data_IF_625783310112
#
_entry.id   IF_625783310112
#
_cell.length_a   1.000
_cell.length_b   1.000
_cell.length_c   1.000
_cell.angle_alpha   90.00
_cell.angle_beta   90.00
_cell.angle_gamma   90.00
#
_symmetry.space_group_name_H-M   'P 1'
#
loop_
_entity.id
_entity.type
_entity.pdbx_description
1 polymer ?
#
# COMPACT_ATOMS: atom_id res chain seq x y z
N UNK A 1 25.39 -25.62 5.72
CA UNK A 1 24.88 -24.79 5.22
C UNK A 1 26.06 -23.49 5.26
N UNK A 2 27.10 -23.41 4.77
CA UNK A 2 27.57 -22.09 5.13
C UNK A 2 26.96 -20.90 5.13
N UNK A 3 27.04 -19.92 6.16
CA UNK A 3 26.65 -18.56 6.57
C UNK A 3 27.54 -17.78 5.32
N UNK A 4 26.98 -17.49 4.55
CA UNK A 4 28.13 -16.43 3.85
C UNK A 4 27.67 -15.26 4.07
N UNK A 5 29.06 -15.06 5.09
CA UNK A 5 29.15 -13.58 5.70
C UNK A 5 29.14 -12.69 4.74
N UNK A 6 27.57 -12.24 4.68
CA UNK A 6 27.95 -10.80 3.80
C UNK A 6 28.93 -9.66 4.53
N UNK A 7 29.64 -9.04 3.61
CA UNK A 7 30.06 -7.76 3.93
C UNK A 7 29.58 -6.30 4.32
N UNK A 8 29.81 -5.77 5.38
CA UNK A 8 29.09 -4.77 5.51
C UNK A 8 30.02 -3.16 4.93
N UNK A 9 29.11 -2.53 5.04
CA UNK A 9 29.29 -1.14 4.13
C UNK A 9 30.86 -0.59 4.62
N UNK A 10 31.10 -0.67 5.51
CA UNK A 10 32.10 -0.31 6.54
C UNK A 10 33.81 -1.36 5.93
N UNK A 11 33.24 -2.68 5.88
CA UNK A 11 34.28 -3.34 5.46
C UNK A 11 34.60 -3.22 3.89
N UNK A 12 33.23 -3.04 3.19
CA UNK A 12 33.66 -2.15 1.64
C UNK A 12 34.58 -1.48 1.77
N UNK A 13 34.25 -0.14 2.59
CA UNK A 13 34.75 1.32 2.67
C UNK A 13 36.60 0.88 2.25
N UNK A 14 36.54 0.33 3.41
CA UNK A 14 38.12 0.16 4.02
C UNK A 14 38.78 -0.58 2.87
N UNK A 15 38.16 -1.76 2.07
CA UNK A 15 38.90 -2.53 0.92
C UNK A 15 39.00 -2.10 -0.13
N UNK A 16 37.97 -0.67 -0.23
CA UNK A 16 38.72 0.30 -1.64
C UNK A 16 38.92 1.24 -1.04
N UNK A 17 39.56 1.85 0.05
CA UNK A 17 40.00 3.01 0.03
C UNK A 17 39.33 4.41 -0.08
N UNK A 18 38.03 3.87 0.21
CA UNK A 18 36.80 4.97 -0.17
C UNK A 18 35.85 5.32 1.14
N UNK A 19 35.55 6.59 1.50
CA UNK A 19 34.79 6.83 3.01
C UNK A 19 33.55 6.65 2.42
N UNK A 20 33.09 5.47 3.71
CA UNK A 20 31.72 5.39 3.77
C UNK A 20 30.42 6.28 3.55
N UNK A 21 31.01 7.70 3.71
CA UNK A 21 29.94 9.34 3.19
C UNK A 21 30.39 8.99 1.42
N UNK A 22 31.29 9.23 0.96
CA UNK A 22 31.55 8.91 -0.39
C UNK A 22 30.32 7.48 -1.28
N UNK A 23 30.53 6.36 -0.63
CA UNK A 23 29.53 5.27 -1.07
C UNK A 23 28.44 5.85 -1.03
N UNK A 24 28.00 6.18 0.17
CA UNK A 24 26.44 6.74 0.50
C UNK A 24 25.98 7.68 -0.92
N UNK A 25 26.95 8.61 -0.85
CA UNK A 25 26.30 9.51 -2.01
C UNK A 25 26.24 8.85 -3.49
N UNK A 26 26.93 8.02 -4.25
CA UNK A 26 27.16 7.34 -4.89
C UNK A 26 25.43 6.27 -4.93
N UNK A 27 25.31 5.45 -4.07
CA UNK A 27 24.44 4.93 -4.32
C UNK A 27 23.03 5.52 -3.95
N UNK A 28 23.22 6.52 -3.60
CA UNK A 28 21.92 7.91 -3.67
C UNK A 28 21.93 8.50 -4.83
N UNK A 29 22.58 8.49 -5.55
CA UNK A 29 22.83 9.39 -6.63
C UNK A 29 22.83 11.16 -6.40
N UNK A 30 23.89 11.38 -4.96
CA UNK A 30 23.91 12.70 -4.16
C UNK A 30 24.98 13.13 -4.54
N UNK A 31 25.12 14.37 -5.02
CA UNK A 31 26.44 15.39 -4.89
C UNK A 31 27.47 14.78 -5.95
N UNK A 32 28.68 15.66 -5.99
CA UNK A 32 29.61 15.50 -7.14
C UNK A 32 30.25 14.63 -6.75
N UNK A 33 30.34 13.14 -7.19
CA UNK A 33 31.71 12.09 -7.15
C UNK A 33 32.03 12.22 -8.39
N UNK A 34 33.32 11.96 -8.47
CA UNK A 34 34.18 11.41 -9.84
C UNK A 34 33.41 10.47 -10.62
N UNK A 35 33.91 10.76 -11.53
CA UNK A 35 32.85 9.03 -12.33
C UNK A 35 33.97 8.08 -12.12
N UNK A 36 34.96 8.35 -12.04
CA UNK A 36 35.88 7.03 -11.68
C UNK A 36 35.72 6.88 -10.29
N UNK A 37 35.51 7.21 -9.25
CA UNK A 37 35.33 7.13 -7.72
C UNK A 37 33.69 6.54 -7.95
N UNK A 38 32.63 7.23 -8.77
CA UNK A 38 31.63 6.12 -8.90
C UNK A 38 31.64 4.48 -9.87
N UNK A 39 32.39 4.33 -10.59
CA UNK A 39 32.98 3.13 -10.56
C UNK A 39 33.38 2.36 -10.14
N UNK A 40 34.28 2.73 -9.21
CA UNK A 40 34.83 2.01 -8.60
C UNK A 40 33.89 1.45 -7.48
N UNK A 41 33.09 2.05 -6.49
CA UNK A 41 32.01 1.96 -5.91
C UNK A 41 30.92 1.13 -6.46
N UNK A 42 30.09 1.44 -7.78
CA UNK A 42 29.76 0.22 -8.33
C UNK A 42 30.30 -0.87 -8.22
N UNK A 43 30.95 -1.06 -9.12
CA UNK A 43 31.94 -2.44 -9.01
C UNK A 43 32.35 -3.42 -7.91
N UNK A 44 32.90 -2.39 -6.99
CA UNK A 44 33.00 -2.89 -5.57
C UNK A 44 31.33 -3.81 -4.92
N UNK A 45 30.10 -2.81 -4.88
CA UNK A 45 29.15 -3.29 -4.65
C UNK A 45 28.56 -4.40 -5.17
N UNK A 46 28.75 -4.57 -6.44
CA UNK A 46 28.35 -5.98 -7.25
C UNK A 46 29.36 -7.07 -7.10
N UNK A 47 30.69 -6.52 -7.10
CA UNK A 47 31.58 -7.74 -6.31
C UNK A 47 31.46 -8.66 -5.16
N UNK A 48 30.74 -7.34 -3.87
CA UNK A 48 30.27 -8.04 -2.78
C UNK A 48 29.02 -8.36 -3.00
N UNK A 49 28.23 -8.23 -3.78
CA UNK A 49 26.81 -9.00 -3.70
C UNK A 49 25.85 -7.60 -2.36
N UNK A 50 26.75 -6.06 -2.45
CA UNK A 50 26.58 -5.47 -1.23
C UNK A 50 24.54 -5.10 -1.31
N UNK A 51 23.82 -6.06 -0.56
CA UNK A 51 22.58 -5.55 -0.24
C UNK A 51 22.09 -4.59 0.81
N UNK A 52 22.04 -3.10 0.25
CA UNK A 52 21.95 -2.34 1.34
C UNK A 52 20.90 -2.71 2.55
N UNK A 53 21.71 -2.58 3.81
CA UNK A 53 20.61 -2.59 4.60
C UNK A 53 20.09 -1.48 4.89
N UNK A 54 18.53 -1.56 5.07
CA UNK A 54 18.16 -0.50 4.92
C UNK A 54 17.59 -0.17 6.34
N UNK A 55 17.37 -0.93 7.41
CA UNK A 55 16.96 -0.85 9.02
C UNK A 55 18.96 -0.27 9.29
N UNK A 56 19.86 -0.49 8.74
CA UNK A 56 20.99 0.36 9.44
C UNK A 56 20.90 1.63 9.13
N UNK A 57 20.62 2.23 7.56
CA UNK A 57 20.37 3.46 7.53
C UNK A 57 18.99 4.33 8.17
N UNK A 58 17.59 3.32 8.27
CA UNK A 58 16.61 3.90 8.64
C UNK A 58 16.94 4.22 10.49
N UNK A 59 17.66 3.19 11.21
CA UNK A 59 18.08 3.03 12.46
C UNK A 59 18.87 4.65 12.57
N UNK A 60 20.29 4.95 11.83
CA UNK A 60 20.80 5.99 11.58
C UNK A 60 20.55 7.34 11.09
N UNK A 61 19.11 7.73 10.28
CA UNK A 61 18.85 8.73 9.57
C UNK A 61 17.12 8.96 10.98
N UNK A 62 17.14 7.80 12.51
CA UNK A 62 16.03 8.04 13.29
C UNK A 62 14.44 8.26 12.79
N UNK A 63 14.52 7.57 11.19
CA UNK A 63 13.33 7.29 10.29
C UNK A 63 12.33 6.31 10.73
N UNK A 64 11.30 6.47 11.41
CA UNK A 64 10.34 5.80 11.63
C UNK A 64 8.86 5.91 10.74
N UNK A 65 8.53 5.16 9.85
CA UNK A 65 7.15 5.18 8.86
C UNK A 65 5.84 5.22 9.56
N UNK A 66 5.06 5.64 10.00
CA UNK A 66 4.23 5.30 10.67
C UNK A 66 3.01 5.09 9.42
N UNK A 67 2.21 4.32 9.33
CA UNK A 67 1.12 4.43 8.02
C UNK A 67 0.05 3.34 9.26
N UNK A 68 -0.99 4.14 9.20
CA UNK A 68 -2.83 3.85 9.80
C UNK A 68 -3.25 3.07 8.20
N UNK A 69 -3.81 2.24 8.51
CA UNK A 69 -4.88 1.36 8.05
C UNK A 69 -6.18 1.44 8.97
N UNK A 70 -7.04 1.81 8.55
CA UNK A 70 -8.32 2.14 8.56
C UNK A 70 -9.33 1.45 7.97
N UNK A 71 -9.82 0.11 8.60
CA UNK A 71 -10.59 -0.41 7.68
C UNK A 71 -12.06 -1.03 8.90
N UNK A 72 -12.94 -2.39 8.08
CA UNK A 72 -13.81 -2.78 8.49
C UNK A 72 -13.53 -3.48 10.03
N UNK A 73 -14.25 -3.54 10.92
CA UNK A 73 -14.10 -4.51 11.81
C UNK A 73 -14.51 -5.99 11.10
N UNK A 74 -13.87 -7.09 11.38
CA UNK A 74 -14.03 -8.23 10.95
C UNK A 74 -15.35 -9.15 11.83
N UNK A 75 -16.35 -8.49 11.91
CA UNK A 75 -17.67 -9.04 13.36
C UNK A 75 -18.35 -9.99 12.27
N UNK A 76 -18.71 -9.59 11.50
CA UNK A 76 -19.23 -10.65 10.39
C UNK A 76 -18.24 -11.58 9.58
N UNK A 77 -18.47 -13.04 9.25
CA UNK A 77 -17.51 -13.66 8.89
C UNK A 77 -17.29 -13.32 7.62
N UNK A 78 -16.97 -12.29 6.82
CA UNK A 78 -16.31 -11.16 6.02
C UNK A 78 -14.82 -12.03 5.14
N UNK A 79 -14.97 -13.04 4.73
CA UNK A 79 -13.67 -13.63 3.87
C UNK A 79 -12.63 -12.42 3.59
N UNK A 80 -13.57 -11.54 2.92
CA UNK A 80 -12.82 -10.56 2.26
C UNK A 80 -11.83 -9.29 3.29
N UNK A 81 -12.46 -8.99 3.99
CA UNK A 81 -11.79 -8.06 5.08
C UNK A 81 -10.97 -8.49 5.77
N UNK A 82 -11.13 -9.99 6.36
CA UNK A 82 -9.97 -11.19 6.96
C UNK A 82 -8.58 -11.45 5.51
N UNK A 83 -9.06 -11.59 4.76
CA UNK A 83 -7.63 -11.91 3.82
C UNK A 83 -6.74 -10.24 3.63
N UNK A 84 -7.57 -9.03 3.91
CA UNK A 84 -6.86 -8.03 3.34
C UNK A 84 -5.78 -7.55 4.58
N UNK A 85 -7.00 -7.76 5.79
CA UNK A 85 -6.19 -7.89 7.11
C UNK A 85 -5.15 -8.46 7.59
N UNK A 86 -4.95 -9.82 6.49
CA UNK A 86 -3.31 -10.73 7.22
C UNK A 86 -2.54 -10.76 6.06
N UNK A 87 -3.28 -9.88 4.85
CA UNK A 87 -2.35 -9.16 3.39
C UNK A 87 -1.45 -7.93 4.46
N UNK A 88 -2.29 -7.05 4.81
CA UNK A 88 -1.33 -5.83 5.86
C UNK A 88 -0.65 -6.35 6.66
N UNK A 89 -0.79 -7.39 7.71
CA UNK A 89 -0.02 -7.88 8.84
C UNK A 89 1.22 -8.41 7.87
N UNK A 90 1.09 -9.33 7.24
CA UNK A 90 2.62 -9.59 6.19
C UNK A 90 3.45 -8.54 5.75
N UNK A 91 2.60 -7.83 4.77
CA UNK A 91 3.70 -6.31 4.58
C UNK A 91 4.32 -6.08 5.41
N UNK A 92 3.29 -5.71 6.55
CA UNK A 92 4.15 -4.84 7.77
C UNK A 92 4.97 -5.32 8.41
N UNK A 93 5.47 -6.82 9.10
CA UNK A 93 5.93 -7.94 9.37
C UNK A 93 7.09 -7.88 8.09
N UNK A 94 7.20 -7.94 6.72
CA UNK A 94 8.11 -8.02 6.03
C UNK A 94 8.88 -6.92 5.98
N UNK A 95 7.89 -5.52 6.02
CA UNK A 95 9.09 -3.89 6.36
C UNK A 95 9.29 -3.57 7.32
N UNK A 96 8.54 -4.25 8.04
CA UNK A 96 8.95 -3.93 9.97
C UNK A 96 10.47 -3.67 10.39
N UNK A 97 11.32 -4.60 9.89
CA UNK A 97 12.47 -4.49 9.67
C UNK A 97 13.38 -2.53 8.83
N UNK A 98 12.71 -2.42 7.91
CA UNK A 98 12.82 -1.42 7.36
C UNK A 98 12.17 -0.08 8.14
N UNK A 99 12.04 0.00 8.98
CA UNK A 99 11.14 0.62 10.23
C UNK A 99 9.96 1.56 9.68
N UNK A 100 9.16 0.52 9.68
CA UNK A 100 7.77 0.80 9.22
C UNK A 100 7.01 0.35 9.96
N UNK A 101 6.12 1.15 11.02
CA UNK A 101 5.12 1.05 12.17
C UNK A 101 3.74 1.40 11.45
N UNK A 102 2.89 0.21 11.75
CA UNK A 102 1.53 0.74 11.12
C UNK A 102 0.24 0.59 12.41
N UNK A 103 -0.37 1.49 12.51
CA UNK A 103 -1.24 1.78 13.52
C UNK A 103 -2.57 1.13 12.87
N UNK A 104 -3.54 0.06 13.36
CA UNK A 104 -4.68 -0.43 13.21
C UNK A 104 -5.74 0.30 13.56
N UNK A 105 -6.76 0.95 13.24
CA UNK A 105 -8.01 1.11 13.67
C UNK A 105 -9.25 0.56 12.69
N UNK A 106 -10.22 -0.01 13.63
CA UNK A 106 -11.42 -0.94 12.99
C UNK A 106 -12.57 0.27 13.24
N UNK A 107 -13.34 0.08 12.56
CA UNK A 107 -14.86 0.57 12.48
C UNK A 107 -15.83 -0.14 12.00
N UNK A 108 -17.02 -0.16 12.97
CA UNK A 108 -18.17 -0.80 11.95
C UNK A 108 -18.73 -0.34 11.15
N UNK A 109 -18.92 -1.21 9.67
CA UNK A 109 -19.38 -0.58 8.33
C UNK A 109 -20.40 -0.26 8.69
N UNK A 110 -21.41 -0.09 9.45
CA UNK A 110 -22.96 0.26 9.28
C UNK A 110 -22.65 1.52 9.87
N UNK A 111 -21.41 1.95 10.43
CA UNK A 111 -21.56 3.45 11.37
C UNK A 111 -20.50 3.92 10.40
N UNK A 112 -20.66 5.14 9.50
CA UNK A 112 -19.68 5.90 8.88
C UNK A 112 -19.16 6.65 9.76
N UNK A 113 -19.64 7.21 10.70
CA UNK A 113 -18.99 8.22 11.90
C UNK A 113 -18.11 7.40 12.44
N UNK A 114 -17.99 6.58 12.57
CA UNK A 114 -16.64 5.93 13.91
C UNK A 114 -15.61 5.64 12.69
N UNK A 115 -15.44 5.75 11.36
CA UNK A 115 -14.79 5.85 10.20
C UNK A 115 -13.77 7.30 10.50
N UNK A 116 -14.59 8.06 10.40
CA UNK A 116 -14.49 9.50 10.51
C UNK A 116 -13.26 9.60 11.62
N UNK A 117 -14.14 9.45 13.12
CA UNK A 117 -13.51 9.25 14.10
C UNK A 117 -12.26 8.39 14.11
N UNK A 118 -11.92 7.39 13.77
CA UNK A 118 -10.78 6.85 13.56
C UNK A 118 -9.79 7.34 13.19
N UNK A 119 -9.97 7.75 11.52
CA UNK A 119 -8.85 8.82 10.90
C UNK A 119 -8.55 10.20 11.84
N UNK A 120 -9.61 10.77 12.52
CA UNK A 120 -9.27 11.69 13.35
C UNK A 120 -8.12 11.06 14.73
N UNK A 121 -8.75 10.10 15.12
CA UNK A 121 -7.81 9.88 15.88
C UNK A 121 -6.34 9.61 15.57
N UNK A 122 -6.44 9.34 14.44
CA UNK A 122 -4.73 9.31 13.59
C UNK A 122 -4.30 10.08 13.37
N UNK A 123 -4.87 11.01 12.83
CA UNK A 123 -4.23 12.73 12.68
C UNK A 123 -3.57 13.30 13.88
N UNK A 124 -4.82 12.91 14.86
CA UNK A 124 -4.00 13.44 16.46
C UNK A 124 -2.87 12.72 16.86
N UNK A 125 -2.52 11.29 16.07
CA UNK A 125 -1.37 10.85 16.87
C UNK A 125 -0.31 11.09 16.17
N UNK A 126 -0.15 12.61 14.90
CA UNK A 126 0.80 12.86 14.26
C UNK A 126 0.58 12.04 12.78
N UNK A 127 -0.14 10.56 12.72
CA UNK A 127 -0.35 9.67 11.39
C UNK A 127 -0.33 11.19 10.04
N UNK A 128 0.34 10.71 9.02
CA UNK A 128 0.38 11.52 7.49
C UNK A 128 0.42 10.11 6.61
N UNK A 129 0.41 9.17 6.79
CA UNK A 129 0.15 8.30 5.86
C UNK A 129 -0.99 6.89 5.89
N UNK A 130 -1.84 6.90 5.51
CA UNK A 130 -3.11 6.11 5.48
C UNK A 130 -3.22 5.37 4.52
N UNK A 131 -4.16 4.18 5.20
CA UNK A 131 -4.33 2.89 4.23
C UNK A 131 -6.04 3.33 4.53
N UNK A 132 -6.94 3.10 3.51
CA UNK A 132 -8.51 3.16 4.03
C UNK A 132 -9.06 2.21 3.09
N UNK A 133 -9.83 1.47 3.64
CA UNK A 133 -11.22 1.08 3.29
C UNK A 133 -12.53 1.58 3.72
N UNK A 134 -12.63 2.54 2.76
CA UNK A 134 -14.34 2.98 3.47
C UNK A 134 -15.47 2.43 2.93
N UNK A 135 -16.41 2.66 3.59
CA UNK A 135 -17.52 2.10 3.86
C UNK A 135 -19.06 3.22 3.34
N UNK A 136 -18.65 4.35 3.11
CA UNK A 136 -19.94 5.28 2.41
C UNK A 136 -19.28 5.89 1.86
N UNK A 137 -19.64 6.25 0.82
CA UNK A 137 -19.25 7.23 -0.54
C UNK A 137 -19.27 9.19 -0.10
N UNK A 138 -20.54 9.11 0.88
CA UNK A 138 -20.65 10.74 1.70
C UNK A 138 -19.34 10.71 2.60
N UNK A 139 -18.69 9.91 3.80
CA UNK A 139 -18.26 9.70 4.80
C UNK A 139 -16.65 10.38 4.12
N UNK A 140 -16.56 9.03 3.00
CA UNK A 140 -15.28 8.93 2.15
C UNK A 140 -14.89 10.35 1.87
N UNK A 141 -15.09 10.99 0.77
CA UNK A 141 -15.71 12.34 0.57
C UNK A 141 -15.12 13.23 2.02
N UNK A 142 -15.39 13.39 2.64
CA UNK A 142 -15.33 14.23 3.24
C UNK A 142 -13.68 13.82 4.48
N UNK A 143 -13.75 12.75 4.23
CA UNK A 143 -12.04 11.88 4.82
C UNK A 143 -10.90 12.22 3.91
N UNK A 144 -11.34 12.30 3.08
CA UNK A 144 -10.31 12.63 1.54
C UNK A 144 -10.32 14.63 1.71
N UNK A 145 -11.54 14.68 1.59
CA UNK A 145 -10.99 16.07 2.03
C UNK A 145 -10.01 16.50 2.70
N UNK A 146 -10.15 16.21 4.16
CA UNK A 146 -9.54 16.84 5.17
C UNK A 146 -8.32 16.04 5.07
N UNK A 147 -8.01 14.55 4.46
CA UNK A 147 -6.75 13.98 4.68
C UNK A 147 -5.61 14.93 3.56
N UNK A 148 -6.33 15.19 2.27
CA UNK A 148 -5.30 16.28 1.25
C UNK A 148 -5.36 17.54 1.72
N UNK A 149 -5.76 18.26 2.79
CA UNK A 149 -6.00 19.74 3.32
C UNK A 149 -4.40 19.27 4.40
N UNK A 150 -4.39 18.47 4.76
CA UNK A 150 -3.14 18.01 6.18
C UNK A 150 -2.44 17.27 5.18
N UNK A 151 -2.39 17.47 3.69
CA UNK A 151 -1.23 17.35 2.79
C UNK A 151 -0.68 15.11 3.55
N UNK A 152 -1.64 14.64 3.73
CA UNK A 152 -1.25 13.12 4.09
C UNK A 152 -1.53 12.31 2.08
N UNK A 153 -0.87 11.05 2.39
CA UNK A 153 -0.43 10.35 1.61
C UNK A 153 -1.52 9.20 1.93
N UNK A 154 -2.33 8.66 1.01
CA UNK A 154 -3.39 8.07 0.76
C UNK A 154 -3.15 7.13 -0.06
N UNK A 155 -3.65 5.80 0.70
CA UNK A 155 -3.91 4.92 -0.24
C UNK A 155 -5.45 3.91 -0.09
N UNK A 156 -6.20 4.03 -0.94
CA UNK A 156 -7.64 3.73 -0.84
C UNK A 156 -7.69 1.95 -1.31
N UNK A 157 -8.30 0.99 -0.62
CA UNK A 157 -8.18 -0.28 -0.91
C UNK A 157 -10.12 -0.47 -1.22
N UNK A 158 -10.13 -1.77 -2.07
CA UNK A 158 -11.33 -2.11 -2.42
C UNK A 158 -11.86 -1.03 -3.67
N UNK A 159 -12.19 0.46 -2.92
CA UNK A 159 -13.14 1.12 -3.59
C UNK A 159 -12.77 2.74 -3.33
N UNK A 160 -12.60 3.16 -5.05
CA UNK A 160 -12.23 4.48 -5.35
C UNK A 160 -13.29 5.37 -5.71
N UNK A 161 -13.78 6.37 -4.57
CA UNK A 161 -14.44 7.05 -4.56
C UNK A 161 -14.24 8.36 -5.01
N UNK A 162 -13.29 8.58 -5.60
CA UNK A 162 -13.23 9.81 -6.14
C UNK A 162 -11.95 9.95 -6.90
N UNK A 163 -11.95 9.55 -8.22
CA UNK A 163 -10.68 9.57 -9.22
C UNK A 163 -10.12 10.92 -9.52
N UNK A 164 -10.37 12.12 -8.86
CA UNK A 164 -10.08 13.22 -9.25
C UNK A 164 -8.90 13.61 -7.27
N UNK A 165 -9.50 12.40 -6.40
CA UNK A 165 -8.02 12.65 -4.95
C UNK A 165 -7.04 12.08 -5.66
N UNK A 166 -5.77 12.95 -4.75
CA UNK A 166 -4.66 12.26 -4.97
C UNK A 166 -4.22 11.30 -3.84
N UNK A 167 -4.57 10.12 -4.70
CA UNK A 167 -5.06 9.27 -3.70
C UNK A 167 -4.44 8.10 -4.80
N UNK A 168 -3.45 7.12 -3.85
CA UNK A 168 -3.16 5.47 -4.64
C UNK A 168 -3.98 4.70 -4.76
N UNK A 169 -4.91 4.01 -5.75
CA UNK A 169 -6.01 2.98 -5.41
C UNK A 169 -5.50 1.84 -5.38
N UNK A 170 -5.79 0.87 -4.90
CA UNK A 170 -5.51 -0.85 -4.79
C UNK A 170 -6.81 -1.67 -4.84
N UNK A 171 -7.48 -1.85 -6.03
CA UNK A 171 -8.67 -2.26 -5.99
C UNK A 171 -8.81 -3.79 -7.47
N UNK A 172 -10.03 -3.78 -7.74
CA UNK A 172 -10.41 -4.35 -8.46
C UNK A 172 -11.24 -3.26 -9.73
N UNK A 173 -11.06 -3.60 -11.22
CA UNK A 173 -11.99 -2.80 -12.24
C UNK A 173 -13.28 -3.31 -12.16
N UNK A 174 -14.24 -3.03 -11.40
CA UNK A 174 -15.40 -3.74 -11.28
C UNK A 174 -16.39 -3.87 -12.35
N UNK A 175 -15.94 -2.42 -13.53
CA UNK A 175 -16.32 -2.42 -14.62
C UNK A 175 -16.09 -3.55 -15.43
N UNK A 176 -14.37 -4.10 -15.58
CA UNK A 176 -13.84 -4.90 -16.56
C UNK A 176 -14.72 -6.25 -15.80
N UNK A 177 -14.44 -6.35 -14.53
CA UNK A 177 -14.67 -8.05 -14.14
C UNK A 177 -16.28 -8.21 -14.39
N UNK A 178 -16.84 -7.03 -14.68
CA UNK A 178 -18.53 -7.59 -15.12
C UNK A 178 -18.22 -7.84 -16.56
N UNK A 179 -17.77 -6.91 -17.41
CA UNK A 179 -17.53 -7.41 -18.74
C UNK A 179 -16.71 -8.67 -18.98
N UNK A 180 -15.92 -9.12 -18.21
CA UNK A 180 -15.08 -10.47 -18.04
C UNK A 180 -16.57 -11.52 -18.23
N UNK A 181 -17.42 -11.33 -17.34
CA UNK A 181 -18.24 -12.23 -16.33
C UNK A 181 -19.11 -12.49 -17.64
N UNK A 182 -19.99 -11.24 -18.34
CA UNK A 182 -20.40 -11.15 -19.44
C UNK A 182 -20.29 -12.14 -20.91
N UNK A 183 -18.72 -12.01 -21.01
CA UNK A 183 -18.07 -12.50 -21.85
C UNK A 183 -17.83 -14.33 -21.89
N UNK A 184 -17.50 -14.51 -20.22
CA UNK A 184 -17.72 -16.26 -20.13
C UNK A 184 -18.77 -16.86 -20.20
N UNK A 185 -19.91 -16.02 -19.70
CA UNK A 185 -21.62 -17.08 -19.83
C UNK A 185 -21.76 -16.34 -21.35
N UNK A 186 -21.40 -15.87 -22.13
CA UNK A 186 -21.92 -15.68 -23.61
C UNK A 186 -21.41 -17.25 -23.70
N UNK A 187 -20.09 -17.52 -24.03
CA UNK A 187 -19.61 -18.39 -24.19
C UNK A 187 -20.03 -19.79 -23.70
N UNK A 188 -20.59 -19.99 -22.65
CA UNK A 188 -21.22 -21.02 -21.75
C UNK A 188 -22.72 -21.18 -22.55
N UNK A 189 -23.02 -19.95 -22.96
CA UNK A 189 -24.44 -20.35 -23.09
C UNK A 189 -24.90 -20.57 -24.44
N UNK A 190 -23.65 -20.47 -25.72
CA UNK A 190 -23.71 -21.07 -26.91
C UNK A 190 -24.76 -20.78 -27.80
N UNK A 191 -25.47 -19.63 -27.84
CA UNK A 191 -26.55 -19.42 -28.43
C UNK A 191 -27.68 -18.01 -27.95
N UNK A 192 -27.59 -17.91 -26.81
CA UNK A 192 -28.83 -17.72 -26.41
C UNK A 192 -29.19 -18.05 -24.99
N UNK A 193 -29.86 -17.88 -23.53
CA UNK A 193 -29.96 -17.77 -22.22
C UNK A 193 -30.54 -16.73 -21.42
N UNK A 194 -30.83 -17.07 -20.33
CA UNK A 194 -31.66 -16.27 -19.53
C UNK A 194 -30.07 -16.43 -18.34
N UNK A 195 -29.83 -14.97 -17.77
CA UNK A 195 -28.77 -15.04 -16.44
C UNK A 195 -29.46 -14.61 -15.41
N UNK A 196 -29.49 -15.33 -14.73
CA UNK A 196 -30.14 -14.51 -13.35
C UNK A 196 -28.61 -14.15 -12.60
N UNK A 197 -28.23 -12.75 -12.20
CA UNK A 197 -27.82 -12.01 -10.98
C UNK A 197 -28.09 -11.91 -10.14
N UNK A 198 -27.76 -12.33 -8.90
CA UNK A 198 -28.37 -12.05 -7.25
C UNK A 198 -27.65 -11.27 -6.94
N UNK A 199 -28.28 -9.74 -6.47
CA UNK A 199 -27.40 -8.12 -5.92
C UNK A 199 -28.25 -8.63 -4.86
N UNK A 200 -27.48 -7.62 -3.39
CA UNK A 200 -28.16 -7.26 -2.41
C UNK A 200 -29.24 -5.93 -2.52
N UNK A 201 -29.81 -5.90 -1.00
CA UNK A 201 -30.95 -4.77 -1.99
C UNK A 201 -30.37 -3.50 -1.96
N UNK A 202 -29.16 -3.07 -1.79
CA UNK A 202 -28.48 -1.85 -1.57
C UNK A 202 -27.65 -1.93 -3.19
N UNK A 203 -28.07 -2.74 -4.09
CA UNK A 203 -26.97 -2.43 -5.38
C UNK A 203 -27.40 -1.32 -6.09
N UNK A 204 -28.34 -0.87 -5.72
CA UNK A 204 -28.62 0.65 -6.50
C UNK A 204 -28.13 1.96 -5.78
N UNK A 205 -27.08 1.47 -4.60
CA UNK A 205 -26.27 2.80 -4.06
C UNK A 205 -25.15 2.20 -3.90
N UNK A 206 -24.37 1.12 -4.12
CA UNK A 206 -23.43 0.38 -4.06
C UNK A 206 -22.82 0.40 -5.45
N UNK A 207 -21.86 1.46 -5.60
CA UNK A 207 -21.12 1.67 -6.88
C UNK A 207 -20.04 0.46 -7.14
N UNK A 208 -19.62 -0.24 -6.70
CA UNK A 208 -19.31 -2.01 -7.01
C UNK A 208 -19.94 -2.51 -8.02
N UNK A 209 -21.19 -3.08 -7.04
CA UNK A 209 -22.43 -3.40 -7.83
C UNK A 209 -22.88 -3.10 -9.05
N UNK A 210 -22.72 -1.78 -8.89
CA UNK A 210 -23.66 -1.16 -10.35
C UNK A 210 -22.59 -0.91 -11.26
N UNK A 211 -21.05 -0.47 -10.92
CA UNK A 211 -19.98 -0.62 -12.15
C UNK A 211 -19.79 -2.12 -12.55
N UNK A 212 -19.68 -3.37 -11.61
CA UNK A 212 -19.85 -4.80 -12.70
C UNK A 212 -21.12 -5.16 -13.16
N UNK A 213 -22.75 -4.58 -12.74
CA UNK A 213 -23.63 -4.70 -13.41
C UNK A 213 -23.90 -4.19 -14.97
N UNK A 214 -23.21 -2.52 -14.99
CA UNK A 214 -22.97 -1.96 -15.87
C UNK A 214 -21.78 -2.44 -17.24
N UNK A 215 -20.72 -3.36 -16.31
CA UNK A 215 -20.12 -3.90 -17.47
C UNK A 215 -20.41 -5.10 -17.95
N UNK A 216 -21.34 -5.94 -17.39
CA UNK A 216 -21.95 -7.36 -17.50
C UNK A 216 -23.39 -6.59 -18.75
#
# INVERSE_FOLDING_TARGET
>A
MEKISRMTLEEIAKQIGISRTTIYKVMGNKGNVSEETRRIVEDALERYHYVQNRNARNLAMNRHYTIAYVGFQSKSANYFSGEVRRGIQRAVKEFGDDGLMMLVSEFDAENPQEQKQAVERMLERGVRSFVLACSHREVAGEILRELEERKCRIVLLSRDYDKNADAYYVGVDYYQSGRLAAELMGKMLSGGGQVFVPVTQEYKTNHDILARLRGF
#
